data_IF_590095028093
#
_entry.id   IF_590095028093
#
_cell.length_a   1.000
_cell.length_b   1.000
_cell.length_c   1.000
_cell.angle_alpha   90.00
_cell.angle_beta   90.00
_cell.angle_gamma   90.00
#
_symmetry.space_group_name_H-M   'P 1'
#
loop_
_entity.id
_entity.type
_entity.pdbx_description
1 polymer ?
#
# COMPACT_ATOMS: atom_id res chain seq x y z
N UNK A 1 29.12 -75.38 45.78
CA UNK A 1 27.61 -74.35 45.87
C UNK A 1 27.58 -73.56 45.32
N UNK A 2 26.49 -73.36 44.23
CA UNK A 2 26.17 -72.06 43.46
C UNK A 2 26.83 -71.57 42.14
N UNK A 3 26.76 -71.77 41.17
CA UNK A 3 25.37 -71.53 40.00
C UNK A 3 25.65 -70.17 39.62
N UNK A 4 26.52 -69.74 38.47
CA UNK A 4 25.00 -69.03 37.49
C UNK A 4 25.38 -68.07 36.61
N UNK A 5 25.78 -67.44 35.59
CA UNK A 5 26.22 -67.53 34.60
C UNK A 5 24.46 -66.72 34.26
N UNK A 6 25.18 -65.35 33.29
CA UNK A 6 24.42 -64.90 31.95
C UNK A 6 23.24 -63.62 32.50
N UNK A 7 23.32 -62.34 32.40
CA UNK A 7 22.30 -61.08 31.73
C UNK A 7 22.78 -60.38 31.50
N UNK A 8 23.11 -60.32 30.37
CA UNK A 8 23.88 -58.97 29.08
C UNK A 8 22.72 -58.55 28.54
N UNK A 9 22.26 -57.47 28.81
CA UNK A 9 21.45 -56.59 28.68
C UNK A 9 22.38 -55.46 28.06
N UNK A 10 23.04 -55.19 26.55
CA UNK A 10 22.89 -54.77 25.73
C UNK A 10 21.83 -53.87 25.42
N UNK A 11 21.11 -52.95 25.93
CA UNK A 11 20.54 -51.91 25.88
C UNK A 11 21.01 -49.97 25.97
N UNK A 12 21.87 -50.17 25.39
CA UNK A 12 22.17 -48.32 25.31
C UNK A 12 22.46 -47.80 23.69
N UNK A 13 22.80 -49.30 23.05
CA UNK A 13 22.77 -48.47 21.28
C UNK A 13 21.29 -48.72 20.76
N UNK A 14 20.51 -49.15 20.85
CA UNK A 14 18.88 -49.03 19.89
C UNK A 14 17.60 -48.26 19.68
N UNK A 15 18.27 -47.94 21.75
CA UNK A 15 17.55 -46.24 21.90
C UNK A 15 18.28 -45.32 20.88
N UNK A 16 19.86 -45.07 21.07
CA UNK A 16 20.32 -44.01 20.49
C UNK A 16 19.93 -43.97 18.85
N UNK A 17 19.90 -45.09 18.23
CA UNK A 17 19.33 -45.17 17.02
C UNK A 17 18.52 -45.00 16.55
N UNK A 18 17.42 -45.41 17.11
CA UNK A 18 15.48 -44.79 16.97
C UNK A 18 15.42 -43.43 17.09
N UNK A 19 16.38 -42.96 18.20
CA UNK A 19 16.97 -41.38 18.23
C UNK A 19 17.50 -40.15 16.77
N UNK A 20 18.00 -41.21 16.24
CA UNK A 20 18.88 -40.47 14.60
C UNK A 20 18.19 -40.50 13.67
N UNK A 21 16.57 -41.39 13.84
CA UNK A 21 16.24 -41.53 12.48
C UNK A 21 14.86 -40.78 12.42
N UNK A 22 14.66 -40.26 13.75
CA UNK A 22 13.71 -39.10 13.80
C UNK A 22 14.36 -37.83 13.33
N UNK A 23 15.43 -36.81 13.29
CA UNK A 23 15.98 -36.02 12.88
C UNK A 23 15.89 -35.78 10.98
N UNK A 24 15.78 -37.27 10.66
CA UNK A 24 16.05 -37.08 9.06
C UNK A 24 14.40 -36.93 8.81
N UNK A 25 13.34 -36.78 9.04
CA UNK A 25 12.34 -36.12 8.72
C UNK A 25 12.30 -34.60 9.07
N UNK A 26 12.80 -34.02 9.44
CA UNK A 26 12.85 -32.25 9.53
C UNK A 26 13.15 -32.02 7.87
N UNK A 27 11.56 -31.53 6.99
CA UNK A 27 11.72 -31.57 6.07
C UNK A 27 12.47 -30.53 5.29
N UNK A 28 13.92 -30.55 4.09
CA UNK A 28 14.48 -30.15 3.67
C UNK A 28 13.38 -29.00 2.76
N UNK A 29 13.10 -28.23 3.45
CA UNK A 29 12.41 -27.23 2.44
C UNK A 29 13.28 -26.34 1.92
N UNK A 30 13.54 -26.00 0.85
CA UNK A 30 14.85 -25.06 0.52
C UNK A 30 14.20 -23.80 0.65
N UNK A 31 14.74 -23.02 1.59
CA UNK A 31 14.58 -21.85 2.07
C UNK A 31 14.15 -20.94 0.85
N UNK A 32 15.46 -20.93 0.15
CA UNK A 32 14.31 -19.78 -0.96
C UNK A 32 13.14 -19.99 -1.87
N UNK A 33 12.86 -21.83 -1.86
CA UNK A 33 11.63 -22.22 -2.37
C UNK A 33 10.49 -21.88 -1.38
N UNK A 34 10.61 -21.84 0.09
CA UNK A 34 9.87 -21.47 1.24
C UNK A 34 9.70 -19.99 0.59
N UNK A 35 10.04 -19.33 1.00
CA UNK A 35 10.21 -17.58 0.80
C UNK A 35 9.16 -17.64 -0.71
N UNK A 36 9.53 -17.96 -1.61
CA UNK A 36 9.24 -17.77 -3.09
C UNK A 36 7.16 -18.20 -2.68
N UNK A 37 6.97 -19.50 -2.42
CA UNK A 37 6.13 -19.92 -2.16
C UNK A 37 5.04 -19.19 -1.47
N UNK A 38 5.30 -18.09 -0.14
CA UNK A 38 4.89 -17.56 1.06
C UNK A 38 4.57 -15.65 -0.03
N UNK A 39 5.05 -15.44 -0.61
CA UNK A 39 5.61 -14.53 -1.45
C UNK A 39 4.17 -14.69 -2.61
N UNK A 40 4.39 -15.62 -3.02
CA UNK A 40 2.97 -16.08 -4.43
C UNK A 40 1.90 -16.20 -3.62
N UNK A 41 1.66 -16.95 -2.71
CA UNK A 41 0.61 -16.97 -1.30
C UNK A 41 -0.08 -15.72 -0.91
N UNK A 42 0.90 -14.72 -0.84
CA UNK A 42 0.77 -13.42 -0.59
C UNK A 42 -0.09 -12.76 -1.47
N UNK A 43 0.70 -12.61 -2.76
CA UNK A 43 0.03 -11.60 -4.08
C UNK A 43 -1.78 -12.85 -4.31
N UNK A 44 -1.41 -14.05 -4.08
CA UNK A 44 -2.74 -14.48 -4.59
C UNK A 44 -3.69 -14.19 -3.20
N UNK A 45 -3.70 -14.25 -2.11
CA UNK A 45 -4.78 -13.49 -1.24
C UNK A 45 -4.68 -12.30 -1.27
N UNK A 46 -3.78 -11.33 -1.78
CA UNK A 46 -4.38 -9.62 -2.37
C UNK A 46 -5.40 -9.63 -3.97
N UNK A 47 -5.02 -10.20 -4.37
CA UNK A 47 -5.86 -10.42 -5.11
C UNK A 47 -7.19 -11.56 -5.36
N UNK A 48 -7.70 -12.12 -4.23
CA UNK A 48 -8.26 -12.22 -3.25
C UNK A 48 -9.35 -11.55 -2.48
N UNK A 49 -8.43 -10.23 -2.12
CA UNK A 49 -9.09 -9.31 -1.28
C UNK A 49 -8.57 -10.00 0.55
N UNK A 50 -7.91 -11.00 0.25
CA UNK A 50 -7.91 -11.89 1.65
C UNK A 50 -6.83 -11.33 2.18
N UNK A 51 -6.93 -9.85 2.96
CA UNK A 51 -5.42 -9.06 3.24
C UNK A 51 -5.28 -9.38 4.60
N UNK A 52 -6.13 -10.25 5.42
CA UNK A 52 -5.23 -10.40 6.68
C UNK A 52 -4.25 -12.00 6.26
N UNK A 53 -4.65 -12.53 5.98
CA UNK A 53 -4.00 -13.96 5.30
C UNK A 53 -3.12 -13.52 4.43
N UNK A 54 -3.42 -12.28 3.48
CA UNK A 54 -1.69 -11.67 2.50
C UNK A 54 -0.83 -11.31 3.55
N UNK A 55 -1.12 -10.49 4.92
CA UNK A 55 -0.38 -10.24 5.71
C UNK A 55 0.61 -11.27 6.46
N UNK A 56 0.26 -12.27 6.47
CA UNK A 56 0.62 -13.46 7.23
C UNK A 56 1.50 -14.17 6.56
N UNK A 57 1.44 -14.08 5.10
CA UNK A 57 2.16 -15.28 4.04
C UNK A 57 3.61 -14.16 3.89
N UNK A 58 3.10 -12.57 3.94
CA UNK A 58 4.39 -11.76 3.87
C UNK A 58 5.38 -12.03 4.45
N UNK A 59 4.39 -12.11 6.05
CA UNK A 59 5.61 -11.66 7.30
C UNK A 59 6.35 -13.30 7.48
N UNK A 60 5.64 -14.06 7.02
CA UNK A 60 6.37 -15.87 6.56
C UNK A 60 7.82 -15.63 5.83
N UNK A 61 8.02 -14.73 5.02
CA UNK A 61 8.37 -14.92 4.21
C UNK A 61 9.68 -14.05 4.35
N UNK A 62 9.54 -12.46 5.37
CA UNK A 62 10.36 -11.93 6.07
C UNK A 62 10.91 -12.48 6.98
N UNK A 63 10.62 -13.80 7.67
CA UNK A 63 10.91 -14.46 8.87
C UNK A 63 12.13 -15.19 7.97
N UNK A 64 12.17 -15.73 6.65
CA UNK A 64 13.37 -16.25 6.49
C UNK A 64 14.36 -15.30 5.16
N UNK A 65 13.85 -14.29 4.98
CA UNK A 65 14.65 -13.18 4.45
C UNK A 65 13.83 -12.15 4.73
N UNK A 66 14.33 -10.96 4.98
CA UNK A 66 13.87 -9.68 5.75
C UNK A 66 14.29 -8.21 5.00
N UNK A 67 15.02 -8.45 3.84
CA UNK A 67 15.59 -8.02 2.87
C UNK A 67 14.68 -8.37 1.50
N UNK A 68 13.25 -8.84 1.18
CA UNK A 68 12.70 -9.14 0.35
C UNK A 68 11.71 -7.84 0.28
N UNK A 69 12.45 -6.71 -0.77
CA UNK A 69 11.44 -5.36 -1.42
C UNK A 69 10.08 -5.92 -1.65
N UNK A 70 10.02 -6.95 -2.25
CA UNK A 70 7.95 -7.44 -2.65
C UNK A 70 7.23 -7.60 -1.76
N UNK A 71 8.00 -8.50 -0.48
CA UNK A 71 6.96 -8.90 0.33
C UNK A 71 6.63 -7.57 1.95
N UNK A 72 7.54 -6.56 1.63
CA UNK A 72 7.52 -5.17 2.42
C UNK A 72 6.29 -4.77 1.34
N UNK A 73 6.59 -4.68 0.27
CA UNK A 73 5.47 -4.27 -0.93
C UNK A 73 3.57 -4.74 -0.59
N UNK A 74 4.22 -5.89 -0.75
CA UNK A 74 2.76 -7.07 -0.32
C UNK A 74 2.56 -6.57 1.15
N UNK A 75 3.31 -6.18 1.81
CA UNK A 75 2.58 -5.65 3.53
C UNK A 75 1.98 -4.61 3.23
N UNK A 76 2.65 -3.93 2.46
CA UNK A 76 2.27 -2.01 2.69
C UNK A 76 0.98 -2.04 2.26
N UNK A 77 0.06 -3.05 0.64
CA UNK A 77 -0.67 -3.36 0.21
C UNK A 77 -1.93 -3.93 1.11
N UNK A 78 -1.07 -4.96 1.76
CA UNK A 78 -2.33 -5.26 2.75
C UNK A 78 -2.83 -4.29 3.82
N UNK A 79 -1.63 -3.77 4.64
CA UNK A 79 -1.65 -2.82 5.26
C UNK A 79 -3.05 -1.20 4.83
N UNK A 80 -2.67 -1.04 3.57
CA UNK A 80 -3.09 -0.09 3.41
C UNK A 80 -4.89 -0.49 3.28
N UNK A 81 -4.74 -1.77 2.65
CA UNK A 81 -6.38 -2.23 2.64
C UNK A 81 -7.29 -2.40 3.65
N UNK A 82 -6.37 -2.83 5.07
CA UNK A 82 -6.79 -2.81 6.51
C UNK A 82 -7.04 -1.34 7.24
N UNK A 83 -6.51 -0.47 6.65
CA UNK A 83 -6.51 0.79 6.86
C UNK A 83 -5.57 1.02 8.29
N UNK A 84 -4.57 0.24 8.19
CA UNK A 84 -3.35 -0.22 9.20
C UNK A 84 -2.27 1.46 9.43
N UNK A 85 -2.43 1.91 8.86
CA UNK A 85 -1.40 3.76 8.69
C UNK A 85 0.08 2.89 9.19
N UNK A 86 0.07 3.27 10.61
CA UNK A 86 1.54 3.10 10.87
C UNK A 86 2.18 1.91 10.69
N UNK A 87 1.61 0.81 9.85
CA UNK A 87 2.46 -0.67 9.93
C UNK A 87 2.59 -0.19 8.14
N UNK A 88 1.28 0.26 7.62
CA UNK A 88 1.68 0.38 5.90
C UNK A 88 2.86 1.56 5.69
N UNK A 89 3.06 2.57 6.91
CA UNK A 89 4.43 3.29 6.58
C UNK A 89 5.64 2.88 6.59
N UNK A 90 5.84 1.93 7.84
CA UNK A 90 7.45 0.90 7.75
C UNK A 90 7.65 0.49 6.85
N UNK A 91 6.38 -0.50 6.32
CA UNK A 91 6.58 -1.67 5.36
C UNK A 91 6.96 -0.68 3.96
N UNK A 92 5.88 0.53 3.28
CA UNK A 92 6.61 1.35 2.83
C UNK A 92 8.01 2.05 2.75
N UNK A 93 8.74 1.85 3.83
CA UNK A 93 9.79 2.74 4.04
C UNK A 93 10.74 1.65 3.49
N UNK A 94 10.43 0.51 4.40
CA UNK A 94 11.40 -0.61 3.65
C UNK A 94 11.46 -0.89 2.20
N UNK A 95 10.02 -0.87 1.74
CA UNK A 95 10.13 -1.30 0.32
C UNK A 95 11.13 -0.32 -0.76
N UNK A 96 10.64 1.34 -0.30
CA UNK A 96 11.76 2.41 -0.86
C UNK A 96 13.02 2.29 -1.20
N UNK A 97 13.43 1.34 0.47
CA UNK A 97 14.81 1.52 1.05
C UNK A 97 15.32 0.29 0.04
N UNK A 98 14.58 -0.64 -0.03
CA UNK A 98 15.28 -1.94 -0.53
C UNK A 98 14.69 -1.94 -2.14
N UNK A 99 13.79 -1.45 -2.38
CA UNK A 99 13.46 -0.84 -4.09
C UNK A 99 13.07 0.01 -4.70
N UNK A 100 14.26 0.98 -4.64
CA UNK A 100 14.55 2.20 -5.43
C UNK A 100 14.02 2.47 -6.54
N UNK A 101 13.33 1.39 -6.97
CA UNK A 101 12.45 1.41 -8.60
C UNK A 101 10.85 1.39 -8.53
N UNK A 102 10.51 1.03 -7.47
CA UNK A 102 8.77 1.33 -7.18
C UNK A 102 8.38 2.35 -6.81
N UNK A 103 8.35 2.90 -8.16
CA UNK A 103 7.85 4.31 -8.16
C UNK A 103 6.25 4.67 -7.09
N UNK A 104 5.37 3.46 -7.29
CA UNK A 104 4.26 3.39 -6.21
C UNK A 104 4.53 3.75 -5.23
N UNK A 105 5.30 2.51 -4.53
CA UNK A 105 5.46 2.95 -2.87
C UNK A 105 6.06 3.85 -2.87
N UNK A 106 6.81 4.73 -3.84
CA UNK A 106 7.31 6.08 -3.34
C UNK A 106 6.10 7.06 -3.42
N UNK A 107 5.28 6.96 -4.09
CA UNK A 107 3.93 7.65 -4.25
C UNK A 107 3.19 7.27 -3.04
N UNK A 108 2.93 6.39 -2.72
CA UNK A 108 2.22 6.12 -1.38
C UNK A 108 2.98 6.80 0.20
N UNK A 109 4.22 6.43 0.04
CA UNK A 109 4.66 6.62 1.08
C UNK A 109 5.09 9.03 1.16
N UNK A 110 5.03 9.51 0.22
CA UNK A 110 5.06 10.81 -0.12
C UNK A 110 3.65 10.74 0.09
N UNK A 111 2.75 10.38 -0.33
CA UNK A 111 0.98 10.64 0.09
C UNK A 111 0.71 10.88 1.88
N UNK A 112 1.53 9.53 2.78
CA UNK A 112 1.83 9.15 3.76
C UNK A 112 2.66 10.86 4.70
N UNK A 113 3.78 10.99 4.81
CA UNK A 113 3.97 12.06 4.79
C UNK A 113 2.98 13.36 4.76
N UNK A 114 2.06 13.52 3.81
CA UNK A 114 1.33 14.67 3.28
C UNK A 114 0.18 14.28 4.06
N UNK A 115 -0.23 13.60 3.89
CA UNK A 115 -1.57 12.87 5.38
C UNK A 115 -0.96 13.31 6.73
N UNK A 116 0.48 13.58 6.97
CA UNK A 116 0.64 13.27 7.97
C UNK A 116 1.67 14.67 8.67
N UNK A 117 1.34 15.79 7.67
CA UNK A 117 1.84 16.50 7.91
C UNK A 117 1.15 17.88 8.29
N UNK A 118 0.46 17.85 9.12
CA UNK A 118 -0.75 18.66 9.86
C UNK A 118 0.08 19.33 10.95
N UNK A 119 0.29 17.78 11.82
CA UNK A 119 1.17 18.62 13.64
C UNK A 119 2.33 18.20 13.23
N UNK A 120 3.54 17.75 11.88
CA UNK A 120 4.58 17.80 11.63
C UNK A 120 4.55 18.22 10.16
N UNK A 121 5.07 19.87 10.35
CA UNK A 121 4.85 20.06 8.50
C UNK A 121 6.95 19.90 8.30
N UNK A 122 7.24 19.45 9.00
CA UNK A 122 8.82 18.95 8.43
C UNK A 122 8.45 17.70 7.66
N UNK A 123 7.33 16.91 7.71
CA UNK A 123 7.54 15.87 6.47
C UNK A 123 6.99 16.35 5.17
N UNK A 124 7.04 17.49 4.81
CA UNK A 124 6.53 18.33 3.62
C UNK A 124 8.05 18.29 2.94
N UNK A 125 9.28 18.34 3.43
CA UNK A 125 10.67 18.36 2.71
C UNK A 125 10.57 16.60 2.30
N UNK A 126 9.96 15.80 2.87
CA UNK A 126 10.27 14.46 2.44
C UNK A 126 9.31 14.03 1.31
N UNK A 127 8.07 13.85 1.38
CA UNK A 127 7.30 14.19 0.36
C UNK A 127 7.60 14.60 -1.07
N UNK A 128 8.73 16.09 -0.70
CA UNK A 128 8.87 16.90 -1.61
C UNK A 128 9.83 16.05 -2.69
N UNK A 129 10.97 15.36 -1.58
CA UNK A 129 12.33 14.36 -1.91
C UNK A 129 11.46 13.95 -2.65
N UNK A 130 10.47 13.06 -2.26
CA UNK A 130 10.06 11.45 -3.49
C UNK A 130 9.22 12.13 -4.60
N UNK A 131 8.65 13.13 -4.50
CA UNK A 131 7.93 14.25 -5.69
C UNK A 131 9.11 13.57 -6.60
N UNK A 132 10.17 14.85 -6.30
CA UNK A 132 11.36 14.68 -7.17
C UNK A 132 11.92 13.68 -7.77
N UNK A 133 12.39 12.60 -6.82
CA UNK A 133 12.67 11.45 -7.25
C UNK A 133 11.96 10.71 -8.59
N UNK A 134 10.65 10.70 -8.43
CA UNK A 134 9.57 9.96 -9.24
C UNK A 134 9.89 10.71 -10.29
N UNK A 135 9.72 12.30 -10.47
CA UNK A 135 9.50 12.75 -11.90
C UNK A 135 11.12 13.06 -12.37
N UNK A 136 12.18 12.72 -11.53
CA UNK A 136 13.57 12.82 -12.24
C UNK A 136 13.79 11.47 -13.25
N UNK A 137 13.24 10.13 -12.63
CA UNK A 137 13.06 8.76 -13.12
C UNK A 137 12.01 8.77 -14.75
N UNK A 138 10.87 9.48 -14.32
CA UNK A 138 9.60 9.28 -15.18
C UNK A 138 9.22 11.16 -15.36
N UNK A 139 9.75 11.90 -15.77
CA UNK A 139 8.93 13.17 -15.82
C UNK A 139 7.50 13.17 -16.75
N UNK A 140 6.83 12.20 -16.97
CA UNK A 140 5.65 12.02 -17.36
C UNK A 140 4.82 11.17 -16.47
N UNK A 141 5.29 11.02 -15.28
CA UNK A 141 4.87 10.08 -14.19
C UNK A 141 3.48 11.05 -13.78
N UNK A 142 2.13 10.55 -13.83
CA UNK A 142 1.39 11.27 -13.42
C UNK A 142 1.03 11.13 -11.92
N UNK A 143 1.15 9.89 -11.36
CA UNK A 143 1.71 10.21 -9.72
C UNK A 143 2.27 10.75 -8.79
N UNK A 144 3.28 11.29 -9.73
CA UNK A 144 4.61 12.01 -9.37
C UNK A 144 3.88 13.72 -9.57
N UNK A 145 3.49 13.79 -10.41
CA UNK A 145 2.87 15.26 -10.78
C UNK A 145 1.57 15.69 -9.89
N UNK A 146 0.77 14.47 -9.33
CA UNK A 146 -0.11 14.68 -8.31
C UNK A 146 0.47 15.07 -7.20
N UNK A 147 1.55 14.06 -6.24
CA UNK A 147 1.95 14.03 -5.32
C UNK A 147 2.92 15.92 -5.41
N UNK A 148 3.61 15.90 -6.60
CA UNK A 148 4.43 17.12 -6.70
C UNK A 148 3.37 18.85 -6.14
N UNK A 149 2.06 18.33 -7.21
CA UNK A 149 1.30 19.72 -6.82
C UNK A 149 0.60 19.63 -5.66
N UNK A 150 0.50 18.00 -4.61
CA UNK A 150 0.08 18.18 -3.18
C UNK A 150 0.77 18.91 -2.10
N UNK A 151 2.69 18.46 -2.32
CA UNK A 151 3.38 19.27 -1.87
C UNK A 151 3.45 20.57 -1.99
N UNK A 152 3.19 21.47 -3.42
CA UNK A 152 3.26 22.37 -3.67
C UNK A 152 2.14 23.30 -2.96
N UNK A 153 0.98 22.28 -2.95
CA UNK A 153 -0.19 23.33 -1.91
C UNK A 153 0.08 23.52 -0.76
N UNK A 154 0.40 22.27 -0.01
CA UNK A 154 1.66 22.18 1.14
C UNK A 154 2.25 23.58 1.71
N UNK A 155 2.52 24.46 0.62
CA UNK A 155 3.37 24.69 0.76
C UNK A 155 3.05 26.41 0.14
N UNK A 156 1.91 26.47 0.32
CA UNK A 156 1.35 27.84 -0.41
C UNK A 156 1.67 28.34 -1.41
N UNK A 157 1.52 27.52 -2.34
CA UNK A 157 2.71 27.65 -3.85
C UNK A 157 1.26 27.21 -5.03
N UNK A 158 0.26 27.54 -4.84
CA UNK A 158 -1.18 27.54 -5.07
C UNK A 158 -1.43 27.49 -6.86
N UNK A 159 -0.14 28.62 -7.48
CA UNK A 159 -0.36 28.22 -9.02
C UNK A 159 0.52 27.41 -9.59
N UNK A 160 1.78 27.05 -8.98
CA UNK A 160 2.51 26.14 -8.76
C UNK A 160 1.97 24.39 -9.07
N UNK A 161 1.27 24.58 -7.79
CA UNK A 161 0.38 23.11 -7.65
C UNK A 161 -1.05 23.00 -8.67
N UNK A 162 -1.36 24.22 -8.99
CA UNK A 162 -2.21 23.80 -9.85
C UNK A 162 -1.99 23.45 -11.55
N UNK A 163 -0.73 23.89 -12.03
CA UNK A 163 0.01 23.93 -12.71
C UNK A 163 0.27 22.08 -12.92
N UNK A 164 0.82 21.79 -11.65
CA UNK A 164 1.60 19.90 -11.59
C UNK A 164 0.08 19.24 -11.81
N UNK A 165 -1.16 19.43 -10.85
CA UNK A 165 -2.15 18.75 -10.96
C UNK A 165 -2.82 18.83 -12.47
N UNK A 166 -3.20 19.92 -13.59
CA UNK A 166 -3.85 20.27 -14.24
C UNK A 166 -2.68 19.00 -15.04
N UNK A 167 -1.56 19.11 -15.29
CA UNK A 167 -0.63 18.48 -16.14
C UNK A 167 -0.56 17.27 -15.95
N UNK A 168 -1.23 16.43 -14.56
CA UNK A 168 -1.34 14.86 -14.53
C UNK A 168 -2.69 14.79 -15.43
N UNK A 169 -3.90 15.63 -15.46
CA UNK A 169 -5.04 15.58 -16.67
C UNK A 169 -4.62 15.63 -17.67
N UNK A 170 -3.68 16.44 -18.55
CA UNK A 170 -3.04 16.33 -19.94
C UNK A 170 -2.71 15.31 -19.86
N UNK A 171 -1.82 14.55 -19.06
CA UNK A 171 -1.32 13.01 -19.47
C UNK A 171 -1.89 12.01 -19.77
N UNK A 172 -3.50 12.22 -18.74
CA UNK A 172 -4.13 10.87 -18.96
C UNK A 172 -5.42 11.94 -18.52
N UNK A 173 -6.28 12.38 -19.83
CA UNK A 173 -7.33 12.83 -19.53
C UNK A 173 -9.00 12.17 -19.56
N UNK A 174 -8.34 10.54 -19.26
CA UNK A 174 -9.59 9.39 -18.81
C UNK A 174 -9.16 9.12 -17.09
N UNK A 175 -8.14 9.55 -16.34
CA UNK A 175 -8.08 9.27 -15.11
C UNK A 175 -8.91 10.12 -14.32
N UNK A 176 -9.70 8.83 -13.64
CA UNK A 176 -10.59 9.72 -12.39
C UNK A 176 -9.98 10.29 -11.17
N UNK A 177 -8.58 9.68 -10.61
CA UNK A 177 -7.84 10.48 -10.04
C UNK A 177 -7.39 11.76 -9.64
N UNK A 178 -6.85 12.27 -11.35
CA UNK A 178 -6.50 13.44 -11.64
C UNK A 178 -7.66 14.62 -11.06
N UNK A 179 -8.78 14.21 -11.51
CA UNK A 179 -9.59 15.21 -11.84
C UNK A 179 -9.98 15.23 -10.02
N UNK A 180 -10.01 14.24 -9.35
CA UNK A 180 -10.29 14.28 -7.85
C UNK A 180 -9.04 14.93 -7.14
N UNK A 181 -8.00 14.89 -7.36
CA UNK A 181 -6.90 15.64 -7.07
C UNK A 181 -7.05 16.98 -7.30
N UNK A 182 -7.10 17.59 -8.97
CA UNK A 182 -7.41 18.60 -8.99
C UNK A 182 -9.34 19.33 -8.31
N UNK A 183 -9.74 18.05 -8.18
CA UNK A 183 -10.99 18.87 -7.28
C UNK A 183 -11.29 19.05 -5.70
N UNK A 184 -10.26 18.15 -5.31
CA UNK A 184 -9.95 18.82 -3.96
C UNK A 184 -8.76 19.78 -3.94
N UNK A 185 -8.12 20.05 -4.66
CA UNK A 185 -7.53 21.39 -4.76
C UNK A 185 -8.46 22.65 -4.81
N UNK A 186 -9.65 22.66 -5.53
CA UNK A 186 -10.18 23.62 -5.97
C UNK A 186 -10.88 23.69 -4.42
N UNK A 187 -11.89 22.46 -3.54
CA UNK A 187 -12.44 22.43 -2.66
C UNK A 187 -11.80 23.01 -1.14
N UNK A 188 -9.98 23.10 -0.91
CA UNK A 188 -9.63 23.43 -0.23
C UNK A 188 -8.77 24.97 -0.70
N UNK A 189 -9.51 25.82 -1.60
CA UNK A 189 -8.86 26.76 -2.09
C UNK A 189 -10.25 27.75 -2.10
N UNK A 190 -11.54 27.28 -1.54
CA UNK A 190 -12.99 27.79 -1.42
C UNK A 190 -13.16 28.22 -2.78
N UNK A 191 -13.29 27.30 -3.92
CA UNK A 191 -13.67 27.25 -5.50
C UNK A 191 -14.52 26.09 -5.94
N UNK A 192 -15.90 26.26 -4.86
CA UNK A 192 -16.29 25.32 -4.27
C UNK A 192 -17.28 24.69 -6.07
N UNK A 193 -17.62 25.57 -6.76
CA UNK A 193 -18.28 25.25 -8.00
C UNK A 193 -17.35 24.67 -8.47
N UNK A 194 -16.13 24.75 -9.33
CA UNK A 194 -15.03 24.14 -10.28
C UNK A 194 -14.77 22.93 -9.24
N UNK A 195 -14.81 22.88 -7.95
CA UNK A 195 -14.28 21.61 -7.41
C UNK A 195 -15.65 20.90 -7.75
N UNK A 196 -17.21 20.93 -7.85
CA UNK A 196 -18.20 20.39 -8.12
C UNK A 196 -18.26 20.01 -9.43
N UNK A 197 -17.86 20.59 -10.14
CA UNK A 197 -17.84 20.56 -11.94
C UNK A 197 -16.42 19.12 -12.19
N UNK A 198 -15.28 19.18 -11.51
CA UNK A 198 -14.61 18.57 -11.39
C UNK A 198 -14.93 17.08 -10.82
N UNK A 199 -15.54 16.95 -9.93
CA UNK A 199 -16.21 15.55 -9.00
C UNK A 199 -17.47 15.13 -10.25
N UNK A 200 -17.96 16.04 -10.80
CA UNK A 200 -18.95 15.46 -11.82
C UNK A 200 -18.63 14.61 -12.64
N UNK A 201 -16.98 15.58 -13.21
CA UNK A 201 -16.15 15.05 -14.50
C UNK A 201 -15.99 13.86 -14.36
N UNK A 202 -15.10 13.50 -13.05
CA UNK A 202 -14.43 12.21 -12.48
C UNK A 202 -15.34 11.28 -12.68
N UNK A 203 -16.74 11.33 -12.13
CA UNK A 203 -17.75 10.79 -12.23
C UNK A 203 -18.59 9.96 -13.83
N UNK A 204 -18.05 11.35 -14.72
CA UNK A 204 -18.66 11.01 -16.00
C UNK A 204 -17.94 10.16 -16.91
N UNK A 205 -16.55 10.41 -16.49
CA UNK A 205 -15.29 9.33 -17.03
C UNK A 205 -15.42 8.26 -16.78
N UNK A 206 -15.64 7.78 -15.47
CA UNK A 206 -16.50 6.62 -15.22
C UNK A 206 -17.21 6.66 -14.32
N UNK A 207 -18.67 6.32 -14.58
CA UNK A 207 -19.59 6.21 -13.67
C UNK A 207 -19.38 5.15 -12.69
N UNK A 208 -18.74 4.04 -11.90
CA UNK A 208 -18.91 2.84 -11.83
C UNK A 208 -17.51 3.16 -10.91
N UNK A 209 -16.59 3.97 -10.74
CA UNK A 209 -15.83 4.60 -9.76
C UNK A 209 -16.45 4.72 -8.18
N UNK A 210 -16.08 4.00 -7.25
CA UNK A 210 -16.94 3.83 -5.68
C UNK A 210 -15.75 5.00 -5.24
N UNK A 211 -14.49 5.27 -5.88
CA UNK A 211 -13.65 6.53 -5.26
C UNK A 211 -14.36 8.08 -5.21
N UNK A 212 -14.92 7.59 -7.11
CA UNK A 212 -15.83 8.97 -7.62
C UNK A 212 -16.58 9.76 -6.76
N UNK A 213 -17.48 8.74 -6.29
CA UNK A 213 -18.92 8.27 -5.76
C UNK A 213 -18.98 9.22 -4.06
N UNK A 214 -17.98 8.47 -3.83
CA UNK A 214 -17.49 8.42 -2.31
C UNK A 214 -16.70 9.85 -2.00
N UNK A 215 -16.16 10.42 -2.97
CA UNK A 215 -15.22 11.94 -2.69
C UNK A 215 -16.28 13.20 -2.92
N UNK A 216 -16.97 12.95 -4.22
CA UNK A 216 -17.59 13.96 -4.57
C UNK A 216 -19.26 13.99 -3.44
N UNK A 217 -19.63 12.95 -2.56
CA UNK A 217 -20.56 12.66 -1.55
C UNK A 217 -19.98 13.29 -0.19
N UNK A 218 -18.96 13.27 0.05
CA UNK A 218 -18.09 14.15 1.25
C UNK A 218 -17.75 15.61 0.90
N UNK A 219 -17.74 15.77 -0.50
CA UNK A 219 -17.46 17.25 -0.77
C UNK A 219 -18.63 18.11 -0.50
N UNK A 220 -20.27 17.39 -0.65
CA UNK A 220 -21.40 17.77 -0.93
C UNK A 220 -21.91 17.82 0.75
N UNK A 221 -21.43 16.62 1.08
CA UNK A 221 -21.64 16.71 3.15
C UNK A 221 -21.13 18.21 3.40
N UNK A 222 -19.96 18.35 3.37
CA UNK A 222 -19.24 20.08 3.44
C UNK A 222 -19.80 20.53 2.73
N UNK A 223 -20.22 20.82 1.80
CA UNK A 223 -21.41 21.92 1.20
C UNK A 223 -22.83 21.96 1.61
N UNK A 224 -23.20 21.00 2.57
CA UNK A 224 -24.79 21.19 3.22
C UNK A 224 -25.73 20.65 2.37
N UNK A 225 -25.51 19.86 1.11
CA UNK A 225 -25.98 19.48 0.10
C UNK A 225 -26.63 17.88 0.87
N UNK A 226 -26.86 18.01 1.64
CA UNK A 226 -26.97 16.40 1.91
C UNK A 226 -28.05 15.13 1.28
N UNK A 227 -28.95 16.29 0.37
CA UNK A 227 -29.91 15.03 -0.10
C UNK A 227 -28.95 14.46 -1.65
N UNK A 228 -28.06 15.32 -1.60
CA UNK A 228 -27.24 14.52 -3.13
C UNK A 228 -26.49 13.88 -2.40
N UNK A 229 -25.59 14.49 -1.56
CA UNK A 229 -24.57 13.61 -0.75
C UNK A 229 -25.18 12.07 -0.19
N UNK A 230 -26.09 11.88 0.51
CA UNK A 230 -26.88 10.37 0.34
C UNK A 230 -26.91 9.65 -1.14
N UNK A 231 -27.27 10.13 -2.16
CA UNK A 231 -27.49 10.08 -3.50
C UNK A 231 -26.04 9.12 -3.89
N UNK A 232 -24.92 10.41 -3.92
CA UNK A 232 -23.36 9.98 -4.19
C UNK A 232 -22.84 8.60 -3.41
N UNK A 233 -22.96 9.07 -1.79
CA UNK A 233 -22.66 7.59 -1.34
C UNK A 233 -22.91 6.59 -1.34
N UNK A 234 -24.64 6.49 -1.48
CA UNK A 234 -25.44 4.98 -1.76
C UNK A 234 -24.93 4.83 -3.25
N UNK A 235 -24.57 5.13 -4.01
CA UNK A 235 -23.85 5.11 -5.28
C UNK A 235 -22.18 4.37 -5.53
N UNK A 236 -21.82 4.81 -4.08
CA UNK A 236 -20.39 4.38 -3.93
C UNK A 236 -20.90 3.03 -3.43
N UNK A 237 -21.50 2.77 -2.59
CA UNK A 237 -21.50 1.48 -1.90
C UNK A 237 -22.39 0.21 -3.21
N UNK A 238 -22.95 0.68 -3.68
CA UNK A 238 -23.56 0.04 -5.19
C UNK A 238 -23.00 -0.60 -6.35
N UNK A 239 -21.30 -0.04 -6.73
CA UNK A 239 -20.52 -0.19 -7.27
C UNK A 239 -19.55 -0.37 -6.58
N UNK A 240 -19.15 -0.83 -5.62
CA UNK A 240 -17.92 -1.27 -4.48
C UNK A 240 -17.79 -2.71 -4.89
#
# INVERSE_FOLDING_TARGET
>A
MNSECRGNRSYPIFLCLLLAAVISMAGCTNPEKAKAEHLSKGEAYLAEQKYQEASLEFRSALQIDDKLAAAHWGLARAYEALARGPEMFEELRKTVELDPNNLEARSKLGNYYLLSSKDNPGLIPMAEKLAKEILAKEPNNIEGHILMGSVLFAQNKKDEAFAELNHAIQLDPKRVESYLSLARFYQVTNELDKASELFQRAISINPNAPLAHTEYGKFLVQTNRLAEAETELKKAVEVA
#
